data_IF_486386343439
#
_entry.id   IF_486386343439
#
_cell.length_a   1.000
_cell.length_b   1.000
_cell.length_c   1.000
_cell.angle_alpha   90.00
_cell.angle_beta   90.00
_cell.angle_gamma   90.00
#
_symmetry.space_group_name_H-M   'P 1'
#
loop_
_entity.id
_entity.type
_entity.pdbx_description
1 polymer ?
#
# COMPACT_ATOMS: atom_id res chain seq x y z
N UNK A 1 -1.95 4.32 -13.66
CA UNK A 1 -2.86 5.28 -12.68
C UNK A 1 -1.97 6.99 -13.34
N UNK A 2 -1.65 7.68 -12.44
CA UNK A 2 -1.31 8.87 -12.03
C UNK A 2 -0.97 9.31 -11.55
N UNK A 3 0.93 9.50 -11.45
CA UNK A 3 1.47 9.59 -9.90
C UNK A 3 1.51 11.28 -10.33
N UNK A 4 1.14 11.84 -8.99
CA UNK A 4 2.14 13.42 -9.01
C UNK A 4 3.12 13.68 -8.89
N UNK A 5 3.31 14.76 -9.83
CA UNK A 5 4.58 15.19 -10.77
C UNK A 5 5.59 15.51 -9.20
N UNK A 6 5.22 16.54 -8.50
CA UNK A 6 6.20 17.31 -7.29
C UNK A 6 6.46 15.86 -6.05
N UNK A 7 5.43 15.02 -6.07
CA UNK A 7 6.67 13.89 -5.50
C UNK A 7 7.66 12.79 -6.28
N UNK A 8 8.03 13.60 -7.40
CA UNK A 8 8.92 12.68 -7.98
C UNK A 8 8.64 11.59 -8.98
N UNK A 9 7.11 11.46 -8.92
CA UNK A 9 6.32 10.58 -9.72
C UNK A 9 6.92 10.33 -11.33
N UNK A 10 7.57 9.37 -12.19
CA UNK A 10 7.17 9.07 -13.16
C UNK A 10 6.70 8.13 -14.12
N UNK A 11 5.18 8.15 -13.13
CA UNK A 11 4.48 7.07 -13.66
C UNK A 11 3.18 7.58 -14.86
N UNK A 12 3.45 6.96 -16.19
CA UNK A 12 2.67 7.63 -17.41
C UNK A 12 2.22 6.56 -17.65
N UNK A 13 0.68 6.43 -17.39
CA UNK A 13 -0.43 5.53 -17.77
C UNK A 13 -2.22 6.13 -17.67
N UNK A 14 -2.55 5.75 -18.92
CA UNK A 14 -4.13 6.12 -18.96
C UNK A 14 -4.86 5.04 -17.96
N UNK A 15 -4.41 3.79 -17.78
CA UNK A 15 -5.57 2.99 -16.70
C UNK A 15 -4.93 2.63 -15.75
N UNK A 16 -6.16 3.04 -14.39
CA UNK A 16 -6.08 2.83 -13.28
C UNK A 16 -6.97 1.77 -12.99
N UNK A 17 -6.13 1.20 -11.85
CA UNK A 17 -6.53 -0.01 -10.93
C UNK A 17 -5.96 -0.39 -9.42
N UNK A 18 -6.76 0.03 -8.56
CA UNK A 18 -7.21 -0.38 -7.34
C UNK A 18 -7.37 -2.04 -6.97
N UNK A 19 -6.20 -2.47 -6.08
CA UNK A 19 -6.75 -4.13 -5.64
C UNK A 19 -6.58 -4.67 -4.51
N UNK A 20 -7.45 -4.91 -3.92
CA UNK A 20 -7.96 -5.30 -2.44
C UNK A 20 -7.53 -6.43 -2.07
N UNK A 21 -6.64 -6.78 -1.07
CA UNK A 21 -5.83 -7.63 -0.65
C UNK A 21 -6.61 -7.83 0.47
N UNK A 22 -7.17 -9.68 1.30
CA UNK A 22 -7.75 -9.87 2.24
C UNK A 22 -6.34 -10.02 3.33
N UNK A 23 -6.33 -9.22 4.24
CA UNK A 23 -5.19 -8.92 5.20
C UNK A 23 -5.75 -9.71 6.45
N UNK A 24 -6.68 -10.61 6.49
CA UNK A 24 -6.79 -11.10 7.79
C UNK A 24 -5.80 -12.71 8.20
N UNK A 25 -5.65 -13.08 7.00
CA UNK A 25 -4.90 -14.26 7.14
C UNK A 25 -3.26 -14.32 6.55
N UNK A 26 -2.38 -13.90 7.30
CA UNK A 26 -0.83 -13.46 6.97
C UNK A 26 -0.68 -12.52 6.49
N UNK A 27 -1.20 -11.72 6.54
CA UNK A 27 -1.20 -10.13 5.35
C UNK A 27 -0.76 -9.26 6.72
N UNK A 28 0.06 -8.79 5.98
CA UNK A 28 1.17 -7.43 6.80
C UNK A 28 1.55 -6.08 6.75
N UNK A 29 1.59 -5.39 7.25
CA UNK A 29 1.61 -3.88 6.51
C UNK A 29 3.25 -3.40 7.90
N UNK A 30 4.40 -2.88 6.85
CA UNK A 30 5.85 -2.69 7.66
C UNK A 30 5.93 -1.10 7.39
N UNK A 31 5.72 -0.46 8.12
CA UNK A 31 6.07 0.75 7.97
C UNK A 31 7.51 1.18 8.73
N UNK A 32 8.49 2.10 8.25
CA UNK A 32 9.95 2.48 8.59
C UNK A 32 10.62 1.25 8.89
N UNK A 33 10.49 0.17 8.64
CA UNK A 33 11.00 -1.09 9.59
C UNK A 33 9.98 -1.94 10.28
N UNK A 34 9.25 -1.57 11.03
CA UNK A 34 8.55 -1.56 11.96
C UNK A 34 6.81 -2.22 11.70
N UNK A 35 6.77 -3.05 12.23
CA UNK A 35 5.14 -4.40 12.05
C UNK A 35 4.33 -3.38 12.68
N UNK A 36 3.62 -2.73 11.77
CA UNK A 36 2.14 -1.71 12.17
C UNK A 36 0.90 -2.30 11.99
N UNK A 37 0.86 -3.16 10.91
CA UNK A 37 -0.39 -4.16 10.72
C UNK A 37 -0.25 -5.54 10.66
N UNK A 38 -0.81 -6.55 11.50
CA UNK A 38 -0.94 -7.89 11.17
C UNK A 38 -2.10 -8.56 11.14
N UNK A 39 -2.70 -9.55 10.44
CA UNK A 39 -3.46 -10.07 10.55
C UNK A 39 -4.90 -9.87 10.76
N UNK A 40 -5.24 -8.84 10.14
CA UNK A 40 -6.76 -7.77 10.65
C UNK A 40 -6.36 -6.63 11.55
N UNK A 41 -5.37 -6.50 12.15
CA UNK A 41 -5.15 -6.05 13.24
C UNK A 41 -4.00 -4.83 13.20
N UNK A 42 -4.27 -3.76 13.92
CA UNK A 42 -3.53 -2.38 13.79
C UNK A 42 -2.90 -3.14 15.47
N UNK A 43 -1.21 -3.17 15.54
CA UNK A 43 -0.45 -2.79 16.25
C UNK A 43 0.28 -2.15 17.58
N UNK A 44 -0.56 -0.67 17.35
CA UNK A 44 -0.42 0.27 18.01
C UNK A 44 -0.36 0.15 19.77
#
# INVERSE_FOLDING_TARGET
GEGYPQTGSVNRSGVHWDMICDMRDGGEIEVDGEVFYRNGKFLI
#
